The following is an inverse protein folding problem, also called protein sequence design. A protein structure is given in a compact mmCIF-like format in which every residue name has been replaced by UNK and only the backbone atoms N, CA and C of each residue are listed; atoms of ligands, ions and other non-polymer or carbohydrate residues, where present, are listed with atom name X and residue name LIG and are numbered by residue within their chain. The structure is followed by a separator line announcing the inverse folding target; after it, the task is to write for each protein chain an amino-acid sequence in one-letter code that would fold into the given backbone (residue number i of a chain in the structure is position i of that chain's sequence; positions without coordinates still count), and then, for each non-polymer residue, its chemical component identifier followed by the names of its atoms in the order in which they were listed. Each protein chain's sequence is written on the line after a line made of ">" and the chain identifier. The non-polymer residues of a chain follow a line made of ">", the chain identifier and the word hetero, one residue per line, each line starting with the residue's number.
data_IF_123227687041
#
_entry.id   IF_123227687041
#
_cell.length_a   1.000
_cell.length_b   1.000
_cell.length_c   1.000
_cell.angle_alpha   90.00
_cell.angle_beta   90.00
_cell.angle_gamma   90.00
#
_symmetry.space_group_name_H-M   'P 1'
#
loop_
_entity.id
_entity.type
_entity.pdbx_description
1 polymer ?
#
# COMPACT_ATOMS: atom_id res chain seq x y z
N UNK A 1 6.24 46.54 34.52
CA UNK A 1 6.44 45.35 34.18
C UNK A 1 6.92 44.93 31.98
N UNK A 2 7.99 44.84 31.83
CA UNK A 2 8.64 45.45 30.59
C UNK A 2 8.28 44.17 30.25
N UNK A 3 7.55 44.11 29.07
CA UNK A 3 7.28 43.21 28.06
C UNK A 3 8.37 43.44 26.84
N UNK A 4 9.63 42.55 27.28
CA UNK A 4 10.65 42.58 26.76
C UNK A 4 10.26 41.95 25.34
N UNK A 5 9.97 42.45 24.01
CA UNK A 5 9.83 42.23 22.95
C UNK A 5 11.12 40.97 22.79
N UNK A 6 10.43 39.79 22.48
CA UNK A 6 11.40 38.59 21.67
C UNK A 6 11.85 38.99 20.57
N UNK A 7 13.12 39.40 20.11
CA UNK A 7 13.25 39.51 19.00
C UNK A 7 13.60 38.45 18.55
N UNK A 8 12.93 38.52 16.83
CA UNK A 8 12.81 37.16 15.90
C UNK A 8 13.94 37.15 15.42
N UNK A 9 14.73 35.74 15.19
CA UNK A 9 15.98 36.01 15.24
C UNK A 9 16.57 35.68 13.77
N UNK A 10 17.30 36.82 13.05
CA UNK A 10 17.44 37.09 11.83
C UNK A 10 17.05 35.62 11.01
N UNK A 11 16.80 36.67 9.62
CA UNK A 11 16.63 35.16 8.71
C UNK A 11 17.79 34.54 7.99
N UNK A 12 17.94 33.13 8.54
CA UNK A 12 19.08 31.82 8.00
C UNK A 12 19.11 31.26 6.90
N UNK A 13 19.79 31.83 6.53
CA UNK A 13 19.90 30.94 4.81
C UNK A 13 19.79 29.66 5.33
N UNK A 14 20.78 29.00 6.35
CA UNK A 14 20.75 27.69 6.45
C UNK A 14 18.92 26.99 7.21
N UNK A 15 18.41 28.12 7.40
CA UNK A 15 17.32 27.57 8.05
C UNK A 15 16.07 26.91 7.30
N UNK A 16 16.25 28.16 5.80
CA UNK A 16 15.59 28.18 4.37
C UNK A 16 15.64 26.74 3.83
N UNK A 17 16.80 26.75 3.89
CA UNK A 17 17.45 25.28 3.07
C UNK A 17 17.42 23.85 3.60
N UNK A 18 16.95 23.46 5.05
CA UNK A 18 16.58 22.98 5.72
C UNK A 18 15.16 22.45 5.27
N UNK A 19 14.76 23.79 5.71
CA UNK A 19 12.75 23.46 5.55
C UNK A 19 12.81 23.28 4.04
N UNK A 20 13.48 23.28 2.81
CA UNK A 20 13.21 23.28 1.24
C UNK A 20 13.76 21.48 1.46
N UNK A 21 14.81 20.47 2.25
CA UNK A 21 15.79 19.88 2.18
C UNK A 21 14.11 18.82 2.81
N UNK A 22 13.77 19.42 3.82
CA UNK A 22 12.64 17.92 4.74
C UNK A 22 11.10 18.46 3.61
N UNK A 23 10.81 18.78 2.69
CA UNK A 23 9.66 19.26 1.96
C UNK A 23 10.46 18.28 0.61
N UNK A 24 11.87 18.28 -0.16
CA UNK A 24 12.32 17.26 -0.89
C UNK A 24 11.97 15.89 -0.04
N UNK A 25 12.83 15.93 0.88
CA UNK A 25 12.31 14.40 1.95
C UNK A 25 10.88 13.90 1.84
N UNK A 26 10.24 14.79 2.09
CA UNK A 26 8.80 14.51 2.56
C UNK A 26 7.73 13.84 1.40
N UNK A 27 8.70 14.44 -0.10
CA UNK A 27 7.91 14.07 -1.36
C UNK A 27 8.85 12.54 -1.62
N UNK A 28 10.01 12.38 -1.32
CA UNK A 28 10.78 11.21 -1.75
C UNK A 28 10.28 9.95 -1.07
N UNK A 29 9.43 10.56 0.17
CA UNK A 29 8.77 9.23 1.06
C UNK A 29 7.17 9.34 0.36
N UNK A 30 6.32 9.94 0.04
CA UNK A 30 4.88 10.56 -0.86
C UNK A 30 5.38 9.33 -2.19
N UNK A 31 6.45 9.95 -3.25
CA UNK A 31 6.73 8.82 -3.92
C UNK A 31 6.77 7.38 -4.17
N UNK A 32 7.45 7.19 -2.67
CA UNK A 32 7.78 5.63 -2.60
C UNK A 32 6.64 5.15 -2.15
N UNK A 33 5.83 5.51 -1.08
CA UNK A 33 4.56 4.94 -0.74
C UNK A 33 4.27 4.91 -2.10
N UNK A 34 3.67 5.63 -2.96
CA UNK A 34 2.83 5.51 -4.02
C UNK A 34 3.42 4.14 -4.82
N UNK A 35 4.56 4.09 -4.87
CA UNK A 35 5.17 3.31 -5.87
C UNK A 35 4.91 1.71 -5.14
N UNK A 36 5.22 1.50 -4.04
CA UNK A 36 5.15 0.29 -3.16
C UNK A 36 3.40 0.01 -3.23
N UNK A 37 2.36 1.27 -3.48
CA UNK A 37 0.62 0.57 -3.53
C UNK A 37 0.71 0.45 -5.36
N UNK A 38 1.33 0.77 -5.83
CA UNK A 38 1.15 0.61 -7.39
C UNK A 38 1.48 -1.04 -7.20
N UNK A 39 2.55 -1.07 -6.87
CA UNK A 39 3.57 -2.36 -7.24
C UNK A 39 2.60 -3.49 -6.73
N UNK A 40 1.75 -3.49 -5.74
CA UNK A 40 1.22 -4.31 -4.96
C UNK A 40 0.15 -4.61 -5.33
N UNK A 41 -0.92 -3.79 -6.34
CA UNK A 41 -2.21 -3.75 -6.97
C UNK A 41 -1.94 -4.48 -8.40
N UNK A 42 -0.44 -4.86 -9.02
CA UNK A 42 0.00 -4.96 -9.99
C UNK A 42 0.39 -6.37 -9.67
N UNK A 43 1.11 -6.60 -8.49
CA UNK A 43 1.90 -8.02 -8.46
C UNK A 43 0.65 -9.16 -8.52
N UNK A 44 1.52 -10.43 -9.20
CA UNK A 44 0.80 -11.28 -9.87
C UNK A 44 -0.02 -11.56 -11.33
N UNK A 45 -0.13 -10.21 -11.71
CA UNK A 45 -1.02 -10.23 -12.66
C UNK A 45 -0.90 -10.67 -13.73
N UNK A 46 0.52 -10.57 -14.44
CA UNK A 46 1.21 -11.45 -15.55
C UNK A 46 2.60 -12.24 -15.44
N UNK A 47 2.70 -13.25 -16.05
CA UNK A 47 3.63 -13.90 -16.22
C UNK A 47 5.06 -13.18 -16.39
N UNK A 48 6.61 -13.69 -15.74
CA UNK A 48 7.79 -13.18 -16.33
C UNK A 48 8.09 -14.39 -16.97
N UNK A 49 8.71 -14.38 -18.33
CA UNK A 49 9.73 -15.39 -18.97
C UNK A 49 11.54 -15.28 -18.55
N UNK A 50 11.61 -15.79 -18.17
CA UNK A 50 13.40 -15.63 -17.70
C UNK A 50 14.16 -16.49 -18.91
N UNK A 51 15.48 -15.74 -19.32
CA UNK A 51 16.35 -16.13 -20.87
C UNK A 51 16.27 -17.91 -21.19
N UNK A 52 16.20 -18.80 -19.29
CA UNK A 52 16.43 -19.51 -19.40
C UNK A 52 15.22 -20.70 -19.44
N UNK A 53 13.80 -19.30 -20.20
CA UNK A 53 12.76 -20.64 -20.09
C UNK A 53 12.06 -21.10 -18.83
N UNK A 54 12.30 -20.08 -17.80
CA UNK A 54 11.44 -20.28 -16.62
C UNK A 54 10.51 -19.11 -16.73
N UNK A 55 9.66 -19.89 -16.16
CA UNK A 55 8.64 -18.70 -15.91
C UNK A 55 8.03 -18.42 -14.25
N UNK A 56 7.62 -17.18 -14.63
CA UNK A 56 7.33 -16.71 -12.67
C UNK A 56 6.43 -15.81 -12.80
N UNK A 57 5.54 -16.26 -11.61
CA UNK A 57 4.54 -15.07 -11.45
C UNK A 57 5.43 -13.56 -11.19
N UNK A 58 5.00 -12.24 -12.08
CA UNK A 58 5.59 -11.20 -11.71
C UNK A 58 5.50 -10.64 -10.67
N UNK A 59 6.45 -10.05 -9.98
CA UNK A 59 7.00 -9.63 -8.07
C UNK A 59 6.39 -10.51 -7.53
N UNK A 60 6.37 -12.19 -7.70
CA UNK A 60 6.29 -13.01 -6.40
C UNK A 60 6.35 -12.89 -5.51
N UNK A 61 7.43 -11.96 -5.08
CA UNK A 61 7.75 -11.59 -3.53
C UNK A 61 7.07 -10.56 -2.70
N UNK A 62 6.07 -10.15 -3.45
CA UNK A 62 4.74 -9.47 -2.83
C UNK A 62 3.82 -9.73 -2.85
N UNK A 63 3.56 -11.33 -2.92
CA UNK A 63 2.53 -12.62 -2.91
C UNK A 63 2.05 -12.20 -1.17
N UNK A 64 1.01 -11.93 -0.68
CA UNK A 64 0.13 -11.68 0.09
C UNK A 64 0.92 -12.80 1.60
N UNK A 65 -0.07 -14.05 0.80
CA UNK A 65 0.03 -15.07 1.56
C UNK A 65 0.96 -16.35 0.46
N UNK A 66 1.35 -17.11 0.40
CA UNK A 66 2.25 -18.22 -0.63
C UNK A 66 1.65 -19.73 0.35
N UNK A 67 1.59 -20.85 -0.32
CA UNK A 67 1.32 -21.90 0.26
C UNK A 67 1.96 -23.04 -0.89
N UNK A 68 2.24 -24.21 -0.53
CA UNK A 68 2.92 -25.49 -1.16
C UNK A 68 1.90 -26.20 -1.64
N UNK A 69 1.27 -26.97 -2.74
CA UNK A 69 0.08 -27.77 -2.55
C UNK A 69 0.57 -28.69 -4.02
N UNK A 70 -0.73 -29.83 -4.26
CA UNK A 70 -0.90 -29.96 -5.63
C UNK A 70 0.24 -31.67 -6.00
N UNK A 71 1.74 -31.19 -6.34
CA UNK A 71 2.56 -32.55 -5.86
C UNK A 71 3.34 -32.55 -5.12
N UNK A 72 2.94 -33.94 -4.76
CA UNK A 72 3.61 -34.53 -3.66
C UNK A 72 5.33 -34.39 -3.98
N UNK A 73 6.04 -33.93 -2.81
CA UNK A 73 7.77 -34.24 -2.86
C UNK A 73 8.18 -35.76 -2.25
N UNK A 74 9.11 -35.52 -2.33
CA UNK A 74 9.60 -36.74 -2.08
C UNK A 74 10.49 -36.78 -0.26
N UNK A 75 10.05 -35.54 0.47
CA UNK A 75 10.44 -35.34 1.77
C UNK A 75 8.49 -35.51 2.10
N UNK A 76 8.09 -36.52 3.33
CA UNK A 76 6.82 -36.61 3.67
C UNK A 76 5.72 -35.65 4.19
N UNK A 77 4.58 -35.64 3.47
CA UNK A 77 3.32 -34.70 3.62
C UNK A 77 4.13 -33.12 3.38
N UNK A 78 4.71 -33.59 2.05
CA UNK A 78 5.02 -31.65 1.82
C UNK A 78 4.53 -31.64 -0.40
N UNK A 79 4.55 -30.76 -0.18
CA UNK A 79 4.10 -30.12 -2.34
C UNK A 79 5.32 -29.44 -2.35
N UNK A 80 5.14 -29.58 -3.51
CA UNK A 80 6.19 -28.78 -4.49
C UNK A 80 5.52 -27.60 -5.63
N UNK A 81 4.22 -27.62 -5.45
CA UNK A 81 3.73 -26.49 -6.31
C UNK A 81 3.49 -25.43 -5.18
N UNK A 82 4.47 -24.10 -5.31
CA UNK A 82 3.94 -22.89 -4.82
C UNK A 82 2.66 -21.97 -5.25
N UNK A 83 1.42 -22.09 -5.12
CA UNK A 83 0.46 -21.03 -4.65
C UNK A 83 0.77 -19.90 -4.44
N UNK A 84 0.26 -18.80 -5.19
CA UNK A 84 0.37 -17.45 -4.56
C UNK A 84 -0.90 -16.75 -4.44
N UNK A 85 -1.00 -15.82 -3.52
CA UNK A 85 -2.34 -15.28 -3.06
C UNK A 85 -1.35 -13.48 -3.17
N UNK A 86 -2.37 -12.82 -4.20
CA UNK A 86 -1.82 -11.16 -4.07
C UNK A 86 -3.02 -10.50 -4.30
N UNK A 87 -3.17 -9.14 -3.99
CA UNK A 87 -4.24 -8.75 -3.86
C UNK A 87 -4.99 -8.42 -4.52
N UNK A 88 -4.57 -8.79 -6.07
CA UNK A 88 -5.45 -8.44 -7.17
C UNK A 88 -5.14 -9.75 -8.29
N UNK A 89 -4.73 -11.08 -7.64
CA UNK A 89 -4.63 -12.36 -8.46
C UNK A 89 -4.56 -13.59 -7.45
N UNK A 90 -4.68 -14.82 -8.22
CA UNK A 90 -4.64 -15.76 -7.47
C UNK A 90 -3.74 -16.55 -8.47
N UNK A 91 -2.37 -17.05 -8.49
CA UNK A 91 -1.84 -18.09 -9.16
C UNK A 91 -0.95 -18.65 -8.43
N UNK A 92 0.18 -19.69 -9.36
CA UNK A 92 1.09 -20.59 -9.32
C UNK A 92 2.28 -20.97 -9.53
N UNK A 93 3.46 -21.44 -9.10
CA UNK A 93 4.76 -21.59 -9.96
C UNK A 93 4.86 -22.93 -9.39
N UNK A 94 5.02 -23.93 -10.54
CA UNK A 94 5.87 -25.09 -10.48
C UNK A 94 7.34 -24.96 -10.22
N UNK A 95 7.28 -26.36 -9.33
CA UNK A 95 8.86 -26.41 -8.66
C UNK A 95 9.74 -26.28 -9.49
N UNK A 96 9.97 -26.67 -11.01
CA UNK A 96 11.13 -26.95 -11.55
C UNK A 96 10.88 -25.44 -12.52
N UNK A 97 10.13 -24.27 -12.28
CA UNK A 97 9.84 -22.95 -12.98
C UNK A 97 9.67 -23.11 -14.18
N UNK A 98 9.20 -24.72 -14.85
CA UNK A 98 8.89 -24.68 -16.26
C UNK A 98 7.70 -24.10 -16.99
N UNK A 99 6.99 -23.88 -15.93
CA UNK A 99 5.56 -23.00 -15.62
C UNK A 99 4.63 -22.32 -14.63
N UNK A 100 4.42 -20.66 -14.99
CA UNK A 100 3.37 -20.62 -14.02
C UNK A 100 2.53 -20.02 -14.66
N UNK A 101 1.13 -19.47 -13.86
CA UNK A 101 -0.10 -19.46 -14.13
C UNK A 101 -0.94 -18.86 -13.01
N UNK A 102 -1.71 -17.79 -13.84
CA UNK A 102 -2.66 -17.00 -13.27
C UNK A 102 -3.87 -17.67 -13.41
N UNK A 103 -4.81 -17.72 -12.32
CA UNK A 103 -5.79 -18.46 -12.28
C UNK A 103 -7.13 -17.47 -11.86
N UNK A 104 -7.20 -16.72 -11.54
CA UNK A 104 -8.00 -15.73 -11.06
C UNK A 104 -7.98 -14.56 -10.30
N UNK A 105 -8.92 -13.67 -9.87
CA UNK A 105 -8.69 -12.19 -9.34
C UNK A 105 -8.43 -13.24 -7.66
N UNK A 106 -9.23 -13.72 -7.00
CA UNK A 106 -8.89 -14.43 -5.68
C UNK A 106 -9.26 -15.95 -6.07
N UNK A 107 -8.64 -16.67 -4.53
CA UNK A 107 -8.93 -17.96 -4.58
C UNK A 107 -10.25 -18.56 -3.99
N UNK A 108 -10.52 -19.41 -5.30
CA UNK A 108 -11.72 -20.01 -5.51
C UNK A 108 -11.79 -21.54 -5.38
N UNK A 109 -11.35 -21.98 -4.09
CA UNK A 109 -11.06 -23.32 -3.31
C UNK A 109 -12.07 -24.13 -3.40
N UNK A 110 -12.18 -25.66 -3.70
CA UNK A 110 -11.44 -26.24 -4.35
C UNK A 110 -11.64 -25.75 -6.28
N UNK A 111 -12.35 -25.73 -7.16
CA UNK A 111 -12.30 -25.06 -8.08
C UNK A 111 -10.96 -24.74 -8.77
N UNK A 112 -10.42 -23.68 -8.20
CA UNK A 112 -8.78 -23.26 -8.75
C UNK A 112 -7.87 -24.04 -8.87
N UNK A 113 -7.86 -24.92 -7.38
CA UNK A 113 -6.88 -26.07 -7.38
C UNK A 113 -7.08 -27.36 -8.46
N UNK A 114 -8.18 -27.35 -9.34
CA UNK A 114 -8.77 -28.26 -10.39
C UNK A 114 -8.71 -27.84 -11.85
N UNK A 115 -8.41 -26.18 -11.79
CA UNK A 115 -7.81 -25.78 -12.71
C UNK A 115 -6.33 -25.51 -13.16
N UNK A 116 -5.58 -25.61 -11.54
CA UNK A 116 -4.43 -25.92 -11.83
C UNK A 116 -3.79 -27.09 -12.08
N UNK A 117 -4.56 -28.35 -11.30
CA UNK A 117 -4.30 -29.59 -11.51
C UNK A 117 -4.02 -29.96 -13.26
N UNK A 118 -5.44 -29.61 -13.86
CA UNK A 118 -5.08 -29.52 -15.23
C UNK A 118 -4.29 -28.78 -16.31
N UNK A 119 -3.90 -27.73 -15.83
CA UNK A 119 -3.08 -27.05 -16.06
C UNK A 119 -1.64 -27.21 -16.43
N UNK A 120 -1.48 -28.57 -15.19
CA UNK A 120 -0.41 -29.10 -15.03
C UNK A 120 -0.66 -30.14 -15.86
N UNK A 121 -1.06 -30.68 -16.52
CA UNK A 121 -1.38 -31.67 -17.27
C UNK A 121 -1.21 -32.94 -15.75
N UNK A 122 -1.81 -32.82 -14.90
CA UNK A 122 -2.49 -34.08 -13.52
C UNK A 122 -3.17 -34.90 -14.19
N UNK A 123 -2.73 -36.70 -13.63
CA UNK A 123 -3.84 -37.36 -14.22
C UNK A 123 -5.50 -37.17 -13.73
N UNK A 124 -6.59 -36.89 -14.48
CA UNK A 124 -8.10 -37.09 -14.11
C UNK A 124 -8.19 -37.65 -12.66
N UNK A 125 -7.85 -38.96 -12.06
CA UNK A 125 -8.35 -39.14 -11.01
C UNK A 125 -7.94 -38.54 -9.47
N UNK A 126 -6.91 -37.48 -9.98
CA UNK A 126 -6.54 -36.89 -8.30
C UNK A 126 -7.40 -36.05 -8.39
N UNK A 127 -8.15 -35.34 -9.41
CA UNK A 127 -8.62 -33.90 -9.26
C UNK A 127 -10.27 -33.95 -9.50
N UNK A 128 -10.65 -35.06 -10.50
CA UNK A 128 -11.97 -35.21 -11.07
C UNK A 128 -12.95 -35.79 -9.73
N UNK A 129 -12.68 -35.98 -8.73
CA UNK A 129 -13.50 -36.24 -7.44
C UNK A 129 -14.18 -34.57 -7.15
N UNK A 130 -13.98 -33.64 -7.42
CA UNK A 130 -15.08 -32.11 -7.19
C UNK A 130 -15.79 -32.24 -7.66
N UNK A 131 -16.13 -33.01 -9.17
CA UNK A 131 -17.50 -33.19 -9.79
C UNK A 131 -18.32 -34.63 -10.02
N UNK A 132 -17.86 -34.96 -9.31
CA UNK A 132 -17.63 -36.89 -9.45
C UNK A 132 -18.15 -37.85 -7.86
N UNK A 133 -19.07 -38.75 -8.27
CA UNK A 133 -19.00 -38.88 -6.69
C UNK A 133 -17.72 -40.28 -5.76
N UNK A 134 -17.01 -40.30 -6.90
CA UNK A 134 -15.61 -40.89 -6.61
C UNK A 134 -14.36 -40.33 -5.81
N UNK A 135 -13.80 -41.23 -4.98
CA UNK A 135 -12.92 -40.43 -3.94
C UNK A 135 -11.86 -40.10 -5.00
N UNK A 136 -11.03 -38.94 -4.81
CA UNK A 136 -9.59 -38.31 -5.25
C UNK A 136 -8.51 -39.76 -5.01
N UNK A 137 -7.86 -40.07 -5.75
CA UNK A 137 -6.77 -40.54 -5.93
C UNK A 137 -5.71 -40.18 -4.93
N UNK A 138 -5.09 -38.67 -4.87
CA UNK A 138 -4.34 -37.71 -3.87
C UNK A 138 -4.73 -37.28 -3.36
N UNK A 139 -3.93 -37.39 -1.96
CA UNK A 139 -4.79 -37.10 -0.56
C UNK A 139 -5.15 -35.55 -0.23
N UNK A 140 -4.09 -34.56 -0.85
CA UNK A 140 -4.28 -33.51 -1.03
C UNK A 140 -5.75 -32.94 -1.80
N UNK A 141 -5.94 -33.45 -3.44
CA UNK A 141 -7.00 -32.97 -3.13
C UNK A 141 -8.24 -33.60 -3.01
N UNK A 142 -8.38 -34.67 -1.90
CA UNK A 142 -9.06 -35.18 -0.85
C UNK A 142 -9.68 -34.60 0.42
N UNK A 143 -8.34 -33.62 0.95
CA UNK A 143 -8.31 -32.92 1.60
C UNK A 143 -9.26 -31.53 1.46
N UNK A 144 -9.63 -31.16 0.41
CA UNK A 144 -10.49 -30.07 -0.13
C UNK A 144 -11.38 -30.37 -0.53
N UNK A 145 -11.93 -31.69 -0.70
CA UNK A 145 -13.29 -32.31 -1.78
C UNK A 145 -14.47 -31.23 -1.11
N UNK A 146 -14.37 -31.35 0.44
CA UNK A 146 -15.59 -31.30 0.81
C UNK A 146 -15.71 -29.57 1.18
N UNK A 147 -14.42 -29.17 1.29
CA UNK A 147 -14.34 -28.05 1.80
C UNK A 147 -14.83 -26.29 0.26
N UNK A 148 -15.10 -25.45 0.85
CA UNK A 148 -15.57 -24.37 0.05
C UNK A 148 -15.01 -22.94 0.67
N UNK A 149 -13.89 -22.52 -0.58
CA UNK A 149 -13.77 -21.12 0.28
C UNK A 149 -13.96 -19.82 -1.34
N UNK A 150 -14.13 -18.74 -0.95
CA UNK A 150 -14.43 -17.61 -1.44
C UNK A 150 -13.72 -16.56 -0.77
N UNK A 151 -12.74 -15.95 -1.61
CA UNK A 151 -12.60 -14.68 -0.81
C UNK A 151 -13.21 -13.17 -1.16
N UNK A 152 -13.96 -12.15 -0.59
CA UNK A 152 -14.58 -11.06 -1.11
C UNK A 152 -13.09 -10.31 -1.48
N UNK A 153 -13.52 -9.81 -3.15
CA UNK A 153 -12.69 -9.14 -3.62
C UNK A 153 -12.68 -7.26 -3.19
N UNK A 154 -13.94 -7.11 -2.92
CA UNK A 154 -14.22 -5.62 -2.42
C UNK A 154 -13.38 -4.78 -1.73
N UNK A 155 -13.37 -5.34 -0.96
CA UNK A 155 -12.82 -4.73 0.17
C UNK A 155 -11.01 -4.27 0.14
N UNK A 156 -9.88 -5.09 -0.04
CA UNK A 156 -8.84 -5.03 -1.04
C UNK A 156 -9.07 -4.03 -1.61
N UNK A 157 -9.52 -3.85 -3.11
CA UNK A 157 -10.05 -3.29 -3.70
C UNK A 157 -10.33 -1.96 -3.40
N UNK A 158 -11.32 -1.26 -2.46
CA UNK A 158 -11.50 -0.09 -2.09
C UNK A 158 -10.76 0.24 -0.84
N UNK A 159 -9.59 -0.51 -0.44
CA UNK A 159 -8.56 0.19 -0.03
C UNK A 159 -7.65 0.41 -0.38
N UNK A 160 -6.96 0.17 -0.98
CA UNK A 160 -6.38 0.35 -2.66
C UNK A 160 -6.49 1.44 -3.25
N UNK A 161 -7.59 1.45 -3.62
CA UNK A 161 -8.23 2.89 -4.16
C UNK A 161 -8.25 4.10 -3.54
N UNK A 162 -9.02 3.98 -1.96
CA UNK A 162 -8.59 5.05 -1.26
C UNK A 162 -7.37 5.27 -0.89
N UNK A 163 -6.64 4.56 -0.76
CA UNK A 163 -4.96 4.76 -0.72
C UNK A 163 -4.19 5.78 -1.85
N UNK A 164 -4.76 5.28 -2.88
CA UNK A 164 -4.17 5.92 -4.03
C UNK A 164 -5.00 7.52 -4.39
N UNK A 165 -6.62 7.62 -4.36
CA UNK A 165 -7.10 9.22 -3.92
C UNK A 165 -6.45 9.56 -2.97
N UNK A 166 -5.80 9.31 -1.91
CA UNK A 166 -5.45 10.19 -0.54
C UNK A 166 -4.40 10.63 -1.38
N UNK A 167 -3.45 9.53 -1.80
CA UNK A 167 -1.77 9.98 -2.52
C UNK A 167 -2.51 11.32 -3.69
N UNK A 168 -3.18 11.25 -4.71
CA UNK A 168 -3.40 12.02 -5.75
C UNK A 168 -4.13 13.07 -5.24
N UNK A 169 -4.93 13.24 -3.96
CA UNK A 169 -5.31 14.01 -2.66
C UNK A 169 -4.08 14.80 -2.73
N UNK A 170 -3.34 14.42 -1.55
CA UNK A 170 -1.89 15.29 -1.16
C UNK A 170 -1.36 15.88 -2.45
N UNK A 171 -1.05 15.21 -3.55
CA UNK A 171 0.04 15.74 -5.11
C UNK A 171 -0.53 17.24 -5.45
N UNK A 172 -1.81 16.85 -5.24
CA UNK A 172 -2.56 17.88 -5.93
C UNK A 172 -3.02 19.18 -5.15
N UNK A 173 -3.09 19.14 -4.10
CA UNK A 173 -2.96 20.33 -3.09
C UNK A 173 -1.93 20.91 -2.76
N UNK A 174 -0.31 20.01 -3.27
CA UNK A 174 0.79 20.75 -3.03
C UNK A 174 1.41 21.35 -4.25
N UNK A 175 0.76 20.63 -5.69
CA UNK A 175 0.27 21.36 -6.84
C UNK A 175 -0.36 22.99 -6.76
N UNK A 176 -1.43 22.74 -5.99
CA UNK A 176 -2.30 23.67 -5.51
C UNK A 176 -2.10 25.26 -4.92
N UNK A 177 -1.23 24.64 -3.97
CA UNK A 177 -0.08 25.60 -2.40
C UNK A 177 0.79 26.05 -3.64
N UNK A 178 1.63 25.56 -4.74
CA UNK A 178 2.67 26.35 -5.24
C UNK A 178 1.66 27.12 -6.34
N UNK A 179 0.66 26.81 -7.36
CA UNK A 179 0.05 27.41 -8.38
C UNK A 179 -0.82 28.29 -8.34
N UNK A 180 -1.54 28.05 -7.44
CA UNK A 180 -3.13 28.79 -7.35
C UNK A 180 -3.98 28.17 -6.22
N UNK A 181 -3.15 29.05 -4.63
CA UNK A 181 -3.63 28.42 -3.51
C UNK A 181 -4.86 28.90 -3.34
N UNK A 182 -5.53 30.00 -4.28
CA UNK A 182 -7.17 30.04 -4.10
C UNK A 182 -7.98 29.15 -4.31
N UNK A 183 -7.65 27.84 -5.24
CA UNK A 183 -8.49 26.91 -4.84
C UNK A 183 -9.16 26.35 -4.21
N UNK A 184 -7.80 26.12 -2.84
CA UNK A 184 -8.62 25.76 -1.49
C UNK A 184 -8.61 25.99 -0.97
N UNK A 185 -9.43 27.39 -1.04
CA UNK A 185 -10.30 27.79 -0.38
C UNK A 185 -11.88 27.01 0.43
N UNK A 186 -11.71 27.20 1.77
CA UNK A 186 -12.61 27.20 2.63
C UNK A 186 -14.55 26.89 1.82
N UNK A 187 -15.19 25.99 1.47
CA UNK A 187 -16.34 25.39 0.73
C UNK A 187 -17.60 25.12 1.38
N UNK A 188 -17.17 25.08 2.86
CA UNK A 188 -18.05 24.72 4.23
C UNK A 188 -18.88 25.42 3.95
N UNK A 189 -20.24 25.21 4.22
CA UNK A 189 -21.97 25.50 4.19
C UNK A 189 -22.04 25.91 5.67
N UNK A 190 -21.76 25.15 6.69
CA UNK A 190 -22.20 25.09 7.53
C UNK A 190 -21.42 25.92 8.84
N UNK A 191 -21.75 26.29 10.14
CA UNK A 191 -20.37 27.12 10.74
C UNK A 191 -19.75 26.05 11.57
N UNK A 192 -20.31 25.29 12.25
CA UNK A 192 -19.87 23.90 12.53
C UNK A 192 -18.43 23.23 12.42
N UNK A 193 -18.61 23.35 11.39
CA UNK A 193 -17.41 22.67 10.34
C UNK A 193 -16.28 23.98 9.42
N UNK A 194 -17.02 25.04 9.36
CA UNK A 194 -16.30 26.28 9.07
C UNK A 194 -15.58 26.03 10.25
N UNK A 195 -15.35 26.06 11.50
CA UNK A 195 -14.07 26.24 12.85
C UNK A 195 -13.35 25.28 12.61
N UNK A 196 -13.44 24.28 12.17
CA UNK A 196 -12.90 22.95 12.21
C UNK A 196 -11.47 22.99 10.71
N UNK A 197 -12.32 23.15 9.88
CA UNK A 197 -11.92 23.45 8.29
C UNK A 197 -10.13 23.73 8.10
N UNK A 198 -9.48 23.22 7.72
CA UNK A 198 -7.90 23.98 7.78
C UNK A 198 -7.79 24.79 6.18
N UNK A 199 -8.44 24.27 5.63
CA UNK A 199 -8.88 25.51 4.61
C UNK A 199 -8.84 26.76 4.54
N UNK A 200 -7.96 27.76 3.83
CA UNK A 200 -8.16 28.78 4.20
C UNK A 200 -9.35 29.81 3.67
N UNK A 201 -9.64 30.90 4.71
CA UNK A 201 -10.75 31.36 4.31
C UNK A 201 -10.38 33.01 3.83
N UNK A 202 -11.31 33.13 3.30
CA UNK A 202 -10.36 35.00 2.59
C UNK A 202 -11.04 35.38 1.06
N UNK A 203 -10.95 36.28 0.51
CA UNK A 203 -10.51 36.86 -0.84
C UNK A 203 -9.68 36.08 -1.25
N UNK A 204 -9.45 36.16 -2.75
CA UNK A 204 -8.45 35.43 -3.47
C UNK A 204 -7.30 36.16 -2.95
N UNK A 205 -6.83 37.92 -3.14
CA UNK A 205 -5.95 38.11 -2.59
C UNK A 205 -5.50 37.67 -0.95
N UNK A 206 -6.52 37.65 -0.17
CA UNK A 206 -6.24 37.59 1.09
C UNK A 206 -5.41 36.00 1.17
N UNK A 207 -5.98 35.16 0.39
CA UNK A 207 -5.52 33.99 0.34
C UNK A 207 -3.93 34.08 0.03
N UNK A 208 -3.91 34.39 -1.09
CA UNK A 208 -2.82 34.51 -2.03
C UNK A 208 -1.23 34.98 -1.21
N UNK A 209 -1.36 35.99 -0.25
CA UNK A 209 -1.14 36.87 0.79
C UNK A 209 -0.50 35.72 1.45
N UNK A 210 -1.27 34.62 2.18
CA UNK A 210 -0.94 34.28 3.13
C UNK A 210 0.35 33.36 3.27
N UNK A 211 1.03 33.76 5.02
CA UNK A 211 2.32 33.28 4.72
C UNK A 211 3.15 31.74 5.02
N UNK A 212 4.17 31.72 4.75
CA UNK A 212 4.46 29.95 4.18
C UNK A 212 4.05 29.16 5.41
N UNK A 213 3.92 29.61 6.85
CA UNK A 213 3.70 28.71 8.00
C UNK A 213 2.30 28.32 7.99
N UNK A 214 1.65 29.30 7.33
CA UNK A 214 -0.23 28.86 7.50
C UNK A 214 -0.39 27.88 6.46
N UNK A 215 0.49 27.80 5.23
CA UNK A 215 0.65 26.29 4.35
C UNK A 215 1.40 25.12 4.76
N UNK A 216 2.59 25.97 5.61
CA UNK A 216 3.09 24.25 6.44
C UNK A 216 2.05 23.95 7.43
N UNK A 217 1.02 24.54 7.97
CA UNK A 217 0.29 23.74 8.55
C UNK A 217 -1.20 23.11 8.21
N UNK A 218 -1.48 23.83 6.75
CA UNK A 218 -2.61 22.97 5.49
C UNK A 218 -1.88 21.24 5.61
N UNK A 219 -0.17 21.64 5.07
CA UNK A 219 0.17 20.55 4.76
C UNK A 219 0.33 19.18 6.10
N UNK A 220 0.58 19.72 7.16
CA UNK A 220 0.74 18.70 8.50
C UNK A 220 -0.46 18.29 8.41
N UNK A 221 -1.57 18.80 8.01
CA UNK A 221 -3.27 17.98 7.78
C UNK A 221 -3.54 17.22 6.87
N UNK A 222 -2.98 17.58 5.43
CA UNK A 222 -3.03 16.65 4.15
C UNK A 222 -2.08 15.40 4.51
N UNK A 223 -1.18 15.82 4.93
CA UNK A 223 0.28 14.83 5.13
C UNK A 223 -0.22 13.67 6.47
N UNK A 224 -0.96 14.06 7.35
CA UNK A 224 -1.20 13.18 7.98
C UNK A 224 -2.36 11.98 7.71
N UNK A 225 -2.54 12.37 6.30
CA UNK A 225 -3.79 11.16 5.88
C UNK A 225 -2.92 10.13 5.26
N UNK A 226 -1.51 10.37 5.11
CA UNK A 226 -0.56 9.22 4.50
C UNK A 226 -0.67 8.25 4.99
N UNK A 227 -0.25 8.25 6.72
CA UNK A 227 -0.20 7.04 7.52
C UNK A 227 -1.47 5.90 7.14
N UNK A 228 -2.72 6.74 7.47
CA UNK A 228 -3.88 5.81 7.08
C UNK A 228 -4.42 5.55 5.69
N UNK A 229 -3.98 5.67 4.74
CA UNK A 229 -3.97 5.15 3.34
C UNK A 229 -2.80 3.94 3.05
N UNK A 230 -1.38 4.62 3.67
CA UNK A 230 -0.29 3.62 4.11
C UNK A 230 -0.95 2.19 4.65
N UNK A 231 -1.87 2.27 5.92
CA UNK A 231 -1.93 0.84 6.54
C UNK A 231 -3.04 0.23 6.55
N UNK A 232 -3.91 0.99 6.01
CA UNK A 232 -5.20 0.18 5.24
C UNK A 232 -5.05 -0.80 4.20
N UNK A 233 -4.33 -0.77 3.41
CA UNK A 233 -4.22 -1.87 2.68
C UNK A 233 -3.64 -3.03 3.27
N UNK A 234 -2.38 -3.00 3.63
CA UNK A 234 -1.78 -4.14 4.24
C UNK A 234 -2.78 -4.84 5.20
N UNK A 235 -2.82 -3.90 5.84
CA UNK A 235 -4.09 -4.26 7.03
C UNK A 235 -5.13 -5.47 6.77
N UNK A 236 -6.18 -4.53 5.05
CA UNK A 236 -7.09 -5.61 4.85
C UNK A 236 -6.47 -6.93 4.33
N UNK A 237 -5.49 -6.63 3.43
CA UNK A 237 -4.71 -7.81 2.71
C UNK A 237 -4.15 -8.88 4.01
N UNK A 238 -3.85 -8.56 5.30
CA UNK A 238 -3.13 -9.17 6.16
C UNK A 238 -4.37 -9.93 6.63
N UNK A 239 -5.38 -9.33 6.97
CA UNK A 239 -6.79 -10.36 7.35
C UNK A 239 -7.45 -10.86 6.30
N UNK A 240 -7.35 -10.89 5.02
CA UNK A 240 -7.91 -11.75 3.94
C UNK A 240 -6.59 -12.75 3.84
N UNK A 241 -5.42 -12.58 4.45
CA UNK A 241 -3.67 -13.44 4.30
C UNK A 241 -4.35 -14.34 5.12
N UNK A 242 -5.25 -14.24 6.40
CA UNK A 242 -5.30 -15.06 7.89
C UNK A 242 -6.50 -15.85 7.06
N UNK A 243 -7.70 -15.55 6.96
CA UNK A 243 -8.58 -16.05 6.30
C UNK A 243 -8.01 -17.25 5.61
N UNK A 244 -7.06 -17.36 4.43
CA UNK A 244 -6.54 -17.93 3.38
C UNK A 244 -5.99 -19.08 4.03
N UNK A 245 -5.16 -18.68 5.53
CA UNK A 245 -4.40 -19.70 6.21
C UNK A 245 -4.79 -20.64 7.86
N UNK A 246 -6.25 -19.83 7.86
CA UNK A 246 -7.14 -20.64 8.53
C UNK A 246 -7.72 -21.31 7.96
N UNK A 247 -8.20 -21.25 6.64
CA UNK A 247 -8.96 -21.98 6.00
C UNK A 247 -8.12 -23.35 5.20
N UNK A 248 -6.69 -23.09 4.82
CA UNK A 248 -5.53 -24.65 5.05
C UNK A 248 -5.05 -25.20 6.36
N UNK A 249 -4.86 -24.68 7.22
CA UNK A 249 -4.50 -25.02 8.61
C UNK A 249 -6.25 -26.45 8.92
N UNK A 250 -7.04 -26.31 8.28
CA UNK A 250 -8.49 -27.06 8.15
C UNK A 250 -8.31 -28.12 8.13
N UNK A 251 -7.25 -28.12 6.74
CA UNK A 251 -7.44 -29.31 5.76
C UNK A 251 -6.37 -30.14 6.18
N UNK A 252 -6.80 -31.50 6.46
CA UNK A 252 -5.97 -32.68 6.67
C UNK A 252 -5.09 -32.98 5.42
N UNK A 253 -4.18 -31.77 4.55
CA UNK A 253 -3.61 -32.25 3.56
C UNK A 253 -2.06 -32.28 3.57
N UNK A 254 -1.84 -32.27 4.77
CA UNK A 254 -0.42 -32.71 5.00
C UNK A 254 0.36 -31.04 5.15
N UNK A 255 1.51 -30.81 5.30
CA UNK A 255 2.01 -29.35 5.81
C UNK A 255 2.30 -28.46 3.99
N UNK A 256 1.54 -27.80 3.63
CA UNK A 256 1.25 -26.73 3.01
C UNK A 256 2.03 -25.75 3.46
N UNK A 257 3.17 -25.75 4.43
CA UNK A 257 3.85 -23.95 4.45
C UNK A 257 3.24 -23.02 4.30
N UNK A 258 2.46 -23.16 4.71
CA UNK A 258 0.93 -22.03 4.62
C UNK A 258 1.89 -20.72 4.87
N UNK A 259 2.58 -19.17 4.54
CA UNK A 259 3.01 -18.44 5.08
C UNK A 259 2.72 -16.75 4.52
N UNK A 260 2.54 -16.04 5.02
CA UNK A 260 2.93 -14.40 4.76
C UNK A 260 4.12 -14.58 3.48
N UNK A 261 3.90 -13.66 2.68
CA UNK A 261 5.35 -13.26 1.72
C UNK A 261 6.11 -12.14 2.61
N UNK A 262 7.58 -13.00 2.43
CA UNK A 262 8.07 -11.36 3.55
C UNK A 262 8.72 -10.41 2.67
N UNK A 263 8.35 -10.11 1.19
CA UNK A 263 8.57 -9.62 0.60
C UNK A 263 7.19 -8.07 0.40
N UNK A 264 6.37 -8.66 0.86
CA UNK A 264 5.04 -7.82 1.13
C UNK A 264 4.61 -7.44 2.27
N UNK A 265 4.94 -8.08 3.76
CA UNK A 265 5.31 -7.48 4.55
C UNK A 265 6.51 -6.58 4.91
N UNK A 266 7.35 -6.50 4.43
CA UNK A 266 8.88 -5.71 4.95
C UNK A 266 8.48 -4.56 3.89
N UNK A 267 7.88 -4.74 2.31
CA UNK A 267 7.73 -3.62 1.59
C UNK A 267 6.58 -2.87 2.20
N UNK A 268 5.56 -3.32 2.26
CA UNK A 268 4.59 -2.64 3.40
C UNK A 268 4.62 -2.08 4.88
N UNK A 269 5.74 -2.50 5.42
CA UNK A 269 6.24 -1.96 6.74
C UNK A 269 6.87 -0.68 6.27
N UNK A 270 8.01 -0.77 5.60
CA UNK A 270 8.89 0.31 5.01
C UNK A 270 8.05 1.44 4.59
N UNK A 271 6.99 1.20 3.62
CA UNK A 271 5.82 1.99 3.20
C UNK A 271 5.11 2.92 3.98
N UNK A 272 4.84 2.32 5.44
CA UNK A 272 4.30 2.94 6.30
C UNK A 272 4.81 3.19 7.46
N UNK A 273 6.11 2.87 7.64
CA UNK A 273 7.37 3.88 8.33
C UNK A 273 7.84 5.34 7.38
N UNK A 274 8.00 5.07 5.94
CA UNK A 274 8.35 6.49 5.47
C UNK A 274 7.23 7.58 5.39
N UNK A 275 5.72 6.53 5.32
CA UNK A 275 4.76 7.75 5.39
C UNK A 275 4.64 8.29 6.76
N UNK A 276 5.22 8.39 7.90
CA UNK A 276 5.03 8.54 9.51
C UNK A 276 6.53 9.54 8.85
N UNK A 277 7.73 9.10 8.28
CA UNK A 277 9.10 9.71 8.21
C UNK A 277 8.56 10.78 7.39
N UNK A 278 7.65 10.73 6.42
CA UNK A 278 6.87 12.10 5.54
C UNK A 278 6.13 13.06 6.38
N UNK A 279 5.60 13.04 7.57
CA UNK A 279 4.56 13.37 8.38
C UNK A 279 5.77 14.22 8.80
N UNK A 280 6.61 13.09 10.02
CA UNK A 280 7.89 14.27 10.40
C UNK A 280 8.31 15.25 10.09
N UNK A 281 9.08 15.44 8.44
CA UNK A 281 9.78 16.15 8.09
C UNK A 281 8.64 17.23 7.71
N UNK A 282 7.10 17.34 7.17
CA UNK A 282 6.63 18.55 7.13
C UNK A 282 6.24 18.94 8.43
N UNK A 283 6.20 18.22 9.81
CA UNK A 283 6.26 18.78 11.05
C UNK A 283 7.47 19.22 11.69
N UNK A 284 8.90 18.84 11.43
CA UNK A 284 9.91 19.60 11.55
C UNK A 284 9.75 20.81 10.60
N UNK A 285 9.52 20.95 9.46
CA UNK A 285 9.73 22.12 8.49
C UNK A 285 8.40 23.09 9.36
N UNK A 286 7.88 22.66 9.53
CA UNK A 286 6.41 23.74 10.04
C UNK A 286 7.30 24.35 11.64
N UNK A 287 7.63 23.60 12.31
CA UNK A 287 8.18 24.30 13.51
C UNK A 287 9.57 25.06 13.19
N UNK A 288 10.42 24.58 12.64
CA UNK A 288 11.57 25.49 11.89
C UNK A 288 11.11 26.98 11.23
N UNK A 289 9.87 26.93 10.23
CA UNK A 289 8.64 28.37 10.33
C UNK A 289 8.44 28.97 11.33
N UNK A 290 8.30 28.32 12.55
CA UNK A 290 7.65 29.16 13.61
C UNK A 290 9.20 30.31 14.11
N UNK A 291 8.29 31.08 14.27
CA UNK A 291 9.24 32.01 14.80
C UNK A 291 9.90 33.20 13.69
N UNK A 292 10.02 33.07 11.91
CA UNK A 292 10.39 33.89 11.08
C UNK A 292 9.11 35.03 11.23
N UNK A 293 9.58 36.33 10.87
CA UNK A 293 8.65 37.24 11.31
C UNK A 293 8.01 37.54 9.54
N UNK A 294 6.84 38.35 9.56
CA UNK A 294 6.33 38.41 8.43
C UNK A 294 7.31 39.29 7.41
N UNK A 295 8.46 39.86 8.08
CA UNK A 295 9.35 41.20 7.65
C UNK A 295 10.85 40.38 6.90
N UNK A 296 11.07 39.48 7.75
CA UNK A 296 11.95 38.30 6.83
C UNK A 296 11.71 37.96 6.18
N UNK A 297 10.47 37.46 5.88
CA UNK A 297 9.74 36.77 4.60
C UNK A 297 9.73 37.41 3.45
N UNK A 298 9.87 38.66 3.23
CA UNK A 298 9.81 39.73 2.35
C UNK A 298 11.23 40.09 1.90
N UNK A 299 12.46 39.98 2.56
CA UNK A 299 13.61 40.24 2.44
C UNK A 299 13.51 41.63 2.61
N UNK A 300 13.29 42.73 3.49
CA UNK A 300 13.53 43.88 3.23
C UNK A 300 14.04 43.61 5.26
N UNK A 301 16.07 44.14 4.14
CA UNK A 301 16.87 44.08 5.54
C UNK A 301 16.68 45.32 6.10
N UNK A 302 16.09 45.72 7.14
CA UNK A 302 16.49 46.72 7.82
C UNK A 302 17.81 46.80 7.70
N UNK A 303 18.24 48.19 6.52
CA UNK A 303 19.77 48.42 6.98
C UNK A 303 19.55 49.34 8.44
N UNK A 304 20.66 48.80 9.01
CA UNK A 304 21.31 50.00 10.15
C UNK A 304 21.94 50.67 9.38
#
# INVERSE_FOLDING_TARGET
>A
MDHSAKESPPFSPRRQRMRTVLLGLAYTFCAFGSIVQILTLIAGKWTVRDGDGSERLALSSLAVVRFDGIIPSSEPESYLVTMRYFAASFGYEHPSASKAGIVGSTPHLPSDLAAIARDLSLPSDDWACFRGPEPCASPYFRAFRNGYFELPTTLPYVSLAYALVIVVFVLLAEVLIAVRPSWLRCQCYFSCFKRVCPCPRGSRPEIEALPSVFWDRYRLWTWCMLPCAAFLPPFVLALNGLLVMKFLERREAGDMNARFGTGFVVLQAMCFGASFAAVLCVYLRRRLGRGSSWMAQQGVTMKQ
#
